data_IF_964602982503
#
_entry.id   IF_964602982503
#
_cell.length_a   1.000
_cell.length_b   1.000
_cell.length_c   1.000
_cell.angle_alpha   90.00
_cell.angle_beta   90.00
_cell.angle_gamma   90.00
#
_symmetry.space_group_name_H-M   'P 1'
#
loop_
_entity.id
_entity.type
_entity.pdbx_description
1 polymer ?
#
# COMPACT_ATOMS: atom_id res chain seq x y z
N UNK A 1 31.19 -12.39 9.70
CA UNK A 1 30.99 -14.02 10.04
C UNK A 1 32.48 -14.32 10.48
N UNK A 2 32.94 -13.95 11.98
CA UNK A 2 33.94 -13.86 12.62
C UNK A 2 33.72 -15.21 13.75
N UNK A 3 32.78 -16.39 13.38
CA UNK A 3 32.68 -17.55 14.12
C UNK A 3 32.62 -18.33 13.29
N UNK A 4 32.68 -18.39 11.65
CA UNK A 4 32.62 -19.78 11.20
C UNK A 4 34.00 -20.02 10.65
N UNK A 5 34.79 -20.73 11.33
CA UNK A 5 35.81 -21.60 10.97
C UNK A 5 36.03 -21.29 9.19
N UNK A 6 36.61 -20.52 9.00
CA UNK A 6 36.90 -20.35 7.31
C UNK A 6 37.08 -21.33 6.45
N UNK A 7 38.38 -22.50 7.90
CA UNK A 7 38.79 -24.04 7.15
C UNK A 7 38.06 -24.92 7.57
N UNK A 8 36.72 -25.55 7.91
CA UNK A 8 35.90 -26.27 8.59
C UNK A 8 34.59 -25.39 8.45
N UNK A 9 33.55 -26.54 7.94
CA UNK A 9 32.00 -25.82 7.62
C UNK A 9 31.43 -26.57 8.84
N UNK A 10 31.24 -26.12 10.40
CA UNK A 10 30.57 -26.68 11.04
C UNK A 10 29.19 -25.91 11.50
N UNK A 11 28.59 -26.71 12.21
CA UNK A 11 27.11 -25.72 12.92
C UNK A 11 27.57 -25.65 14.29
N UNK A 12 28.28 -25.59 14.73
CA UNK A 12 28.69 -25.65 16.56
C UNK A 12 28.49 -23.90 17.20
N UNK A 13 28.35 -23.25 15.91
CA UNK A 13 27.86 -21.49 16.28
C UNK A 13 26.18 -21.76 17.03
N UNK A 14 25.65 -23.01 16.68
CA UNK A 14 23.88 -22.58 16.93
C UNK A 14 24.07 -23.45 18.94
N UNK A 15 25.38 -23.57 19.38
CA UNK A 15 25.58 -23.82 20.69
C UNK A 15 26.11 -22.29 21.12
N UNK A 16 26.33 -21.45 21.02
CA UNK A 16 27.14 -20.03 20.66
C UNK A 16 26.16 -19.24 20.87
N UNK A 17 24.66 -19.16 21.42
CA UNK A 17 23.75 -17.86 21.13
C UNK A 17 24.10 -16.78 21.28
N UNK A 18 24.65 -16.32 22.77
CA UNK A 18 25.21 -15.40 22.58
C UNK A 18 26.37 -14.44 22.13
N UNK A 19 27.17 -14.95 20.95
CA UNK A 19 27.71 -14.67 20.34
C UNK A 19 27.59 -14.54 18.60
N UNK A 20 26.27 -15.50 18.44
CA UNK A 20 25.40 -14.72 17.36
C UNK A 20 24.46 -13.68 17.14
N UNK A 21 23.65 -13.65 18.86
CA UNK A 21 23.49 -11.71 19.47
C UNK A 21 24.56 -11.27 18.92
N UNK A 22 25.33 -11.38 19.80
CA UNK A 22 26.58 -10.28 19.57
C UNK A 22 27.25 -9.50 18.05
N UNK A 23 27.43 -10.72 17.21
CA UNK A 23 27.48 -10.71 16.02
C UNK A 23 25.85 -9.89 15.27
N UNK A 24 25.32 -9.97 15.65
CA UNK A 24 24.21 -9.29 14.68
C UNK A 24 23.99 -7.88 15.75
N UNK A 25 24.48 -7.64 16.82
CA UNK A 25 24.23 -6.60 17.76
C UNK A 25 25.74 -5.58 16.90
N UNK A 26 26.56 -6.24 16.65
CA UNK A 26 27.73 -5.62 16.04
C UNK A 26 27.11 -4.97 14.56
N UNK A 27 26.90 -5.74 13.89
CA UNK A 27 25.86 -5.95 12.11
C UNK A 27 25.17 -4.72 12.13
N UNK A 28 24.30 -4.88 13.23
CA UNK A 28 23.34 -3.79 13.53
C UNK A 28 24.08 -2.20 13.24
N UNK A 29 25.20 -2.13 13.88
CA UNK A 29 26.23 -0.77 14.71
C UNK A 29 26.82 -0.39 13.38
N UNK A 30 26.73 -1.13 12.75
CA UNK A 30 27.37 -1.44 11.31
C UNK A 30 26.69 -0.16 10.14
N UNK A 31 27.66 0.81 8.94
CA UNK A 31 27.08 1.63 7.98
C UNK A 31 25.67 0.78 7.13
N UNK A 32 25.45 -0.80 7.64
CA UNK A 32 24.72 -1.29 6.95
C UNK A 32 22.93 -0.90 7.17
N UNK A 33 22.36 -1.46 6.24
CA UNK A 33 20.98 -0.93 5.97
C UNK A 33 20.56 -1.71 6.71
N UNK A 34 19.23 -1.59 7.79
CA UNK A 34 18.70 -2.28 8.53
C UNK A 34 17.65 -3.95 8.07
N UNK A 35 17.24 -3.57 6.74
CA UNK A 35 17.09 -4.45 5.88
C UNK A 35 17.72 -5.38 5.94
N UNK A 36 18.79 -5.13 5.06
CA UNK A 36 20.62 -5.53 4.80
C UNK A 36 20.35 -6.68 5.99
N UNK A 37 20.54 -6.03 7.28
CA UNK A 37 21.17 -6.88 8.36
C UNK A 37 19.68 -8.02 8.66
N UNK A 38 18.29 -7.72 8.21
CA UNK A 38 16.83 -8.57 8.71
C UNK A 38 16.89 -9.66 7.63
N UNK A 39 17.79 -9.61 5.98
CA UNK A 39 18.00 -10.21 4.81
C UNK A 39 18.94 -11.14 6.00
N UNK A 40 19.94 -10.70 6.09
CA UNK A 40 20.93 -12.14 6.95
C UNK A 40 20.39 -13.20 8.05
N UNK A 41 19.94 -12.26 8.77
CA UNK A 41 18.64 -13.13 9.62
C UNK A 41 17.66 -13.88 9.55
N UNK A 42 16.92 -13.45 7.72
CA UNK A 42 15.92 -14.37 7.61
C UNK A 42 16.76 -15.85 6.81
N UNK A 43 17.66 -15.14 6.23
CA UNK A 43 18.50 -16.50 5.68
C UNK A 43 18.97 -17.03 6.23
N UNK A 44 19.74 -16.64 7.77
CA UNK A 44 19.99 -17.87 8.53
C UNK A 44 18.88 -18.81 9.28
N UNK A 45 18.27 -18.21 9.68
CA UNK A 45 16.68 -18.46 9.77
C UNK A 45 16.11 -19.48 8.65
N UNK A 46 16.20 -19.22 7.37
CA UNK A 46 15.78 -20.08 6.30
C UNK A 46 16.46 -21.31 6.50
N UNK A 47 17.86 -21.15 6.36
CA UNK A 47 19.43 -22.26 6.50
C UNK A 47 18.94 -23.48 7.94
N UNK A 48 18.20 -23.06 8.87
CA UNK A 48 18.27 -23.46 10.19
C UNK A 48 17.36 -24.16 9.55
N UNK A 49 16.12 -24.03 9.27
CA UNK A 49 14.99 -24.72 9.04
C UNK A 49 15.08 -25.92 8.37
N UNK A 50 15.70 -25.54 7.30
CA UNK A 50 16.32 -26.81 6.04
C UNK A 50 17.05 -27.84 6.62
N UNK A 51 17.90 -27.82 7.84
CA UNK A 51 18.27 -28.59 8.52
C UNK A 51 17.85 -28.96 8.91
N UNK A 52 17.16 -28.82 9.93
CA UNK A 52 15.76 -29.66 10.65
C UNK A 52 15.33 -30.21 10.46
N UNK A 53 14.51 -29.61 9.21
CA UNK A 53 13.46 -30.32 8.43
C UNK A 53 13.52 -31.26 6.77
N UNK A 54 15.05 -30.52 6.41
CA UNK A 54 14.97 -32.04 4.73
C UNK A 54 16.38 -32.22 4.86
N UNK A 55 17.15 -32.36 5.95
CA UNK A 55 18.26 -33.09 6.31
C UNK A 55 18.26 -34.25 6.97
N UNK A 56 19.22 -35.58 6.84
CA UNK A 56 19.37 -36.64 8.33
C UNK A 56 19.55 -36.11 9.14
N UNK A 57 19.96 -35.12 9.55
CA UNK A 57 20.47 -34.78 10.96
C UNK A 57 20.25 -35.34 12.15
N UNK A 58 18.98 -35.24 11.87
CA UNK A 58 18.11 -36.25 13.43
C UNK A 58 18.38 -37.52 13.86
N UNK A 59 18.78 -37.96 12.37
CA UNK A 59 18.97 -39.75 12.87
C UNK A 59 20.34 -39.82 12.66
N UNK A 60 21.40 -39.20 12.17
CA UNK A 60 22.78 -38.99 12.12
C UNK A 60 23.53 -38.43 12.80
N UNK A 61 22.69 -37.29 14.07
CA UNK A 61 23.42 -36.99 15.32
C UNK A 61 22.06 -36.07 16.03
N UNK A 62 21.55 -36.74 16.51
CA UNK A 62 20.61 -36.44 17.61
C UNK A 62 21.00 -35.28 18.11
N UNK A 63 22.00 -35.08 18.72
CA UNK A 63 22.27 -33.46 19.14
C UNK A 63 22.24 -32.59 19.24
N UNK A 64 23.13 -33.06 17.52
CA UNK A 64 22.93 -31.49 17.01
C UNK A 64 21.91 -31.00 16.69
N UNK A 65 20.83 -32.09 16.10
CA UNK A 65 19.77 -32.01 16.21
C UNK A 65 18.71 -30.98 16.69
N UNK A 66 18.75 -31.59 18.52
CA UNK A 66 18.44 -30.95 19.60
C UNK A 66 18.61 -29.55 19.93
N UNK A 67 20.23 -29.27 19.09
CA UNK A 67 21.30 -27.82 19.48
C UNK A 67 20.50 -27.03 18.66
N UNK A 68 19.93 -27.51 17.01
CA UNK A 68 19.99 -26.55 16.08
C UNK A 68 18.16 -26.17 16.74
N UNK A 69 17.46 -27.29 16.89
CA UNK A 69 16.14 -27.00 17.37
C UNK A 69 15.82 -26.08 18.44
N UNK A 70 16.22 -25.86 19.57
CA UNK A 70 16.77 -25.22 20.53
C UNK A 70 17.26 -24.06 20.22
N UNK A 71 18.20 -23.76 19.21
CA UNK A 71 18.21 -22.33 18.63
C UNK A 71 17.74 -21.58 17.84
N UNK A 72 16.03 -22.20 17.30
CA UNK A 72 15.47 -21.52 16.60
C UNK A 72 14.53 -20.45 17.78
N UNK A 73 14.55 -20.87 18.48
CA UNK A 73 13.43 -20.23 19.45
C UNK A 73 14.07 -18.24 20.48
N UNK A 74 15.61 -18.56 20.23
CA UNK A 74 16.58 -17.53 20.17
C UNK A 74 16.35 -16.44 19.05
N UNK A 75 16.28 -17.22 17.70
CA UNK A 75 16.04 -16.67 16.41
C UNK A 75 14.91 -15.90 16.13
N UNK A 76 13.51 -16.53 16.71
CA UNK A 76 12.20 -15.40 17.10
C UNK A 76 12.38 -14.38 17.71
N UNK A 77 13.00 -14.46 18.58
CA UNK A 77 12.72 -13.14 19.52
C UNK A 77 13.89 -12.04 19.37
N UNK A 78 14.66 -12.15 18.57
CA UNK A 78 15.81 -11.48 17.92
C UNK A 78 15.44 -10.75 16.41
N UNK A 79 14.19 -12.04 15.70
CA UNK A 79 13.51 -11.35 14.41
C UNK A 79 12.67 -9.97 15.40
N UNK A 80 12.15 -10.49 16.10
CA UNK A 80 11.02 -9.39 16.68
C UNK A 80 11.46 -8.05 16.42
N UNK A 81 12.68 -7.88 17.65
CA UNK A 81 13.30 -7.02 17.92
C UNK A 81 14.25 -6.35 16.53
N UNK A 82 14.69 -7.26 15.60
CA UNK A 82 15.00 -6.19 14.13
C UNK A 82 14.18 -5.70 13.64
N UNK A 83 12.86 -6.40 13.59
CA UNK A 83 11.58 -6.07 12.54
C UNK A 83 11.09 -5.03 13.53
N UNK A 84 11.30 -4.23 14.63
CA UNK A 84 10.65 -3.38 14.96
C UNK A 84 11.75 -1.88 14.88
N UNK A 85 12.61 -2.46 14.88
CA UNK A 85 14.35 -1.47 14.46
C UNK A 85 14.14 -0.89 13.02
N UNK A 86 13.74 -2.31 11.96
CA UNK A 86 13.28 -1.57 10.48
C UNK A 86 12.05 -0.92 10.51
N UNK A 87 11.07 -1.32 11.18
CA UNK A 87 9.66 -0.34 10.66
C UNK A 87 10.11 1.18 11.59
N UNK A 88 10.47 1.40 12.63
CA UNK A 88 10.71 2.14 13.19
C UNK A 88 11.69 3.02 11.78
N UNK A 89 12.93 2.90 11.18
CA UNK A 89 13.58 2.97 10.18
C UNK A 89 12.59 3.32 9.01
N UNK A 90 11.72 2.44 8.69
CA UNK A 90 10.66 2.90 7.35
C UNK A 90 9.66 3.81 8.20
N UNK A 91 9.40 4.43 9.16
CA UNK A 91 8.70 5.50 9.65
C UNK A 91 9.55 6.32 9.62
N UNK A 92 10.75 6.58 10.06
CA UNK A 92 11.55 7.87 10.45
C UNK A 92 11.92 7.77 9.03
N UNK A 93 11.75 7.78 8.00
CA UNK A 93 12.09 7.66 6.38
C UNK A 93 10.91 8.33 6.00
N UNK A 94 9.33 7.55 6.67
CA UNK A 94 8.12 8.01 6.16
C UNK A 94 8.11 9.50 6.64
N UNK A 95 8.29 10.24 8.06
CA UNK A 95 8.15 11.36 8.72
C UNK A 95 9.73 12.26 8.06
N UNK A 96 10.68 11.49 7.52
CA UNK A 96 12.16 12.39 7.18
C UNK A 96 11.64 12.79 6.11
N UNK A 97 10.71 12.04 5.04
CA UNK A 97 10.20 12.53 3.63
C UNK A 97 8.94 13.98 4.21
N UNK A 98 9.11 14.13 4.88
CA UNK A 98 8.49 16.04 5.07
C UNK A 98 9.59 16.95 4.82
N UNK A 99 10.77 16.34 4.65
CA UNK A 99 12.49 17.40 4.69
C UNK A 99 11.86 17.03 3.00
N UNK A 100 11.04 18.24 2.20
CA UNK A 100 11.79 18.66 0.96
C UNK A 100 12.01 17.70 -0.04
N UNK A 101 12.24 16.78 -0.42
CA UNK A 101 11.99 15.65 -1.56
C UNK A 101 10.59 15.70 -2.05
N UNK A 102 10.61 17.37 -3.13
CA UNK A 102 9.65 16.74 -3.65
C UNK A 102 9.23 15.90 -4.61
N UNK A 103 8.00 15.40 -4.15
CA UNK A 103 7.21 14.33 -5.30
C UNK A 103 7.73 14.79 -6.84
N UNK A 104 8.11 13.92 -7.33
CA UNK A 104 8.33 14.17 -9.08
C UNK A 104 7.26 15.08 -9.36
N UNK A 105 7.42 16.11 -9.70
CA UNK A 105 6.61 16.89 -9.85
C UNK A 105 5.29 16.40 -10.87
N UNK A 106 5.74 15.41 -11.72
CA UNK A 106 5.07 14.53 -12.82
C UNK A 106 4.11 13.95 -12.32
N UNK A 107 4.60 13.10 -10.52
CA UNK A 107 3.29 12.52 -10.21
C UNK A 107 2.09 13.64 -9.50
N UNK A 108 2.14 14.41 -9.27
CA UNK A 108 0.93 15.47 -9.11
C UNK A 108 0.49 16.30 -10.25
N UNK A 109 1.29 15.93 -11.29
CA UNK A 109 0.83 16.93 -12.60
C UNK A 109 -0.37 15.91 -13.25
N UNK A 110 -0.35 14.51 -12.40
CA UNK A 110 -1.28 13.66 -13.50
C UNK A 110 -2.62 14.48 -12.28
N UNK A 111 -2.78 15.06 -11.26
CA UNK A 111 -3.75 15.14 -10.13
C UNK A 111 -4.50 16.52 -11.31
N UNK A 112 -3.20 17.42 -11.41
CA UNK A 112 -3.58 19.46 -12.16
C UNK A 112 -4.14 18.64 -13.41
N UNK A 113 -3.83 17.66 -14.29
CA UNK A 113 -3.83 17.26 -15.82
C UNK A 113 -5.91 16.98 -15.92
N UNK A 114 -5.98 16.25 -14.82
CA UNK A 114 -7.18 15.61 -14.55
C UNK A 114 -7.71 16.27 -13.52
N UNK A 115 -7.45 17.41 -13.21
CA UNK A 115 -8.35 18.17 -12.30
C UNK A 115 -9.89 18.81 -12.58
N UNK A 116 -9.78 19.50 -14.29
CA UNK A 116 -10.43 19.67 -15.00
C UNK A 116 -11.92 19.29 -15.08
N UNK A 117 -11.65 18.15 -15.62
CA UNK A 117 -12.46 16.91 -16.13
C UNK A 117 -13.21 16.53 -14.93
N UNK A 118 -12.72 16.35 -14.03
CA UNK A 118 -12.85 15.80 -12.73
C UNK A 118 -13.92 16.88 -11.93
N UNK A 119 -13.48 18.00 -11.91
CA UNK A 119 -14.55 18.95 -11.65
C UNK A 119 -15.57 19.40 -12.13
N UNK A 120 -15.39 19.05 -13.52
CA UNK A 120 -16.87 18.81 -14.64
C UNK A 120 -17.77 18.31 -14.25
N UNK A 121 -17.31 17.37 -13.53
CA UNK A 121 -18.24 15.71 -13.71
C UNK A 121 -18.73 16.06 -11.93
N UNK A 122 -18.14 16.39 -10.98
CA UNK A 122 -18.26 17.20 -9.94
C UNK A 122 -19.14 17.92 -9.81
N UNK A 123 -19.06 19.17 -11.37
CA UNK A 123 -20.00 20.12 -11.25
C UNK A 123 -21.61 19.36 -11.48
N UNK A 124 -21.90 18.47 -12.22
CA UNK A 124 -23.28 17.91 -12.77
C UNK A 124 -23.84 17.17 -11.02
N UNK A 125 -23.17 16.78 -10.21
CA UNK A 125 -23.54 16.41 -9.20
C UNK A 125 -23.92 17.12 -8.19
N UNK A 126 -23.20 18.51 -7.98
CA UNK A 126 -23.46 19.79 -7.88
C UNK A 126 -24.79 20.51 -8.09
N UNK A 127 -24.57 20.95 -9.49
CA UNK A 127 -24.82 21.98 -10.07
C UNK A 127 -26.41 21.75 -10.93
N UNK A 128 -27.29 22.31 -11.79
CA UNK A 128 -28.07 22.04 -12.61
C UNK A 128 -28.71 20.68 -13.10
N UNK A 129 -27.10 20.05 -13.30
CA UNK A 129 -27.08 18.51 -13.53
C UNK A 129 -27.72 17.94 -12.38
N UNK A 130 -27.66 18.30 -10.99
CA UNK A 130 -28.35 17.24 -9.83
C UNK A 130 -30.10 17.90 -9.86
N UNK A 131 -30.20 19.13 -10.57
CA UNK A 131 -31.85 19.65 -10.43
C UNK A 131 -32.43 19.01 -11.66
N UNK A 132 -31.71 18.31 -13.01
CA UNK A 132 -32.46 18.36 -13.71
C UNK A 132 -32.03 16.36 -13.60
N UNK A 133 -31.63 15.87 -13.11
CA UNK A 133 -31.28 14.11 -12.63
C UNK A 133 -30.97 13.93 -13.48
N UNK A 134 -29.38 14.71 -14.12
CA UNK A 134 -28.51 14.03 -15.10
C UNK A 134 -27.88 12.82 -15.09
N UNK A 135 -28.14 11.73 -14.86
CA UNK A 135 -27.43 10.30 -14.20
C UNK A 135 -25.89 10.62 -15.28
N UNK A 136 -24.93 10.09 -13.96
CA UNK A 136 -23.44 9.87 -14.63
C UNK A 136 -23.22 8.44 -15.70
N UNK A 137 -22.50 8.51 -16.36
CA UNK A 137 -22.28 7.56 -17.35
C UNK A 137 -20.74 6.72 -16.21
N UNK A 138 -20.93 5.25 -16.61
CA UNK A 138 -19.80 4.51 -16.33
C UNK A 138 -18.37 5.31 -16.14
N UNK A 139 -17.86 5.91 -17.10
CA UNK A 139 -16.33 6.64 -17.33
C UNK A 139 -17.02 7.69 -16.80
N UNK A 140 -17.64 8.38 -16.55
CA UNK A 140 -17.49 9.85 -15.67
C UNK A 140 -17.69 8.88 -13.88
N UNK A 141 -18.56 7.90 -13.70
CA UNK A 141 -18.02 7.51 -12.33
C UNK A 141 -16.79 7.03 -11.94
N UNK A 142 -16.22 6.13 -12.80
CA UNK A 142 -14.94 5.90 -12.87
C UNK A 142 -13.90 6.82 -12.75
N UNK A 143 -13.98 7.98 -13.53
CA UNK A 143 -13.21 9.17 -13.40
C UNK A 143 -12.93 9.67 -11.82
N UNK A 144 -14.06 9.79 -11.55
CA UNK A 144 -14.51 10.14 -10.25
C UNK A 144 -13.50 9.64 -9.14
N UNK A 145 -13.54 7.86 -9.25
CA UNK A 145 -13.09 7.12 -8.58
C UNK A 145 -11.68 7.14 -8.61
N UNK A 146 -11.08 6.87 -9.66
CA UNK A 146 -9.82 6.74 -10.26
C UNK A 146 -8.70 8.72 -9.43
N UNK A 147 -10.08 9.79 -9.42
CA UNK A 147 -9.01 10.77 -8.63
C UNK A 147 -9.00 10.72 -7.87
N UNK A 148 -10.01 10.29 -7.29
CA UNK A 148 -10.20 10.15 -5.49
C UNK A 148 -9.21 8.74 -5.11
N UNK A 149 -8.54 7.80 -5.80
CA UNK A 149 -7.82 7.02 -5.25
C UNK A 149 -6.17 7.49 -5.39
N UNK A 150 -6.28 8.43 -6.52
CA UNK A 150 -4.67 9.18 -7.05
C UNK A 150 -4.85 10.68 -6.07
N UNK A 151 -6.00 11.35 -5.08
CA UNK A 151 -5.67 11.86 -3.92
C UNK A 151 -5.29 11.25 -2.96
N UNK A 152 -5.93 9.89 -2.69
CA UNK A 152 -5.04 9.16 -1.53
C UNK A 152 -3.67 8.72 -1.77
N UNK A 153 -2.98 8.70 -2.28
CA UNK A 153 -1.70 7.44 -2.99
C UNK A 153 -0.85 8.31 -3.54
N UNK A 154 -1.02 9.46 -4.27
CA UNK A 154 -0.31 10.06 -4.79
C UNK A 154 0.09 11.70 -4.47
N UNK A 155 -1.28 11.96 -3.62
CA UNK A 155 -1.21 14.02 -2.72
C UNK A 155 -1.06 13.26 -1.69
N UNK A 156 -1.62 12.48 -0.89
CA UNK A 156 -1.87 12.33 0.98
C UNK A 156 -0.51 10.52 1.10
N UNK A 157 0.12 10.22 -0.02
CA UNK A 157 1.32 9.51 0.24
C UNK A 157 0.84 8.55 1.28
N UNK A 158 -0.35 8.15 0.32
CA UNK A 158 -0.88 6.77 1.53
C UNK A 158 -0.63 5.23 0.72
N UNK A 159 -0.34 4.28 1.40
CA UNK A 159 -0.24 3.05 0.64
C UNK A 159 -1.60 2.44 -0.47
N UNK A 160 -1.17 2.29 -1.20
CA UNK A 160 -2.38 1.46 -1.76
C UNK A 160 -2.94 0.82 -0.99
N UNK A 161 -2.99 -0.02 -0.38
CA UNK A 161 -3.32 -0.69 0.79
C UNK A 161 -4.89 -0.47 1.83
N UNK A 162 -4.10 1.42 1.72
CA UNK A 162 -5.32 2.18 2.58
C UNK A 162 -6.68 2.22 1.61
N UNK A 163 -6.46 2.59 0.48
CA UNK A 163 -7.42 2.79 -0.79
C UNK A 163 -8.38 1.27 -0.82
N UNK A 164 -7.73 0.06 -0.88
CA UNK A 164 -8.41 -1.04 -1.11
C UNK A 164 -8.98 -1.24 0.31
N UNK A 165 -8.85 -0.77 1.32
CA UNK A 165 -9.40 -1.59 2.72
C UNK A 165 -9.95 -0.32 3.94
N UNK A 166 -10.04 0.68 3.22
CA UNK A 166 -10.85 1.88 3.70
C UNK A 166 -12.51 1.37 4.17
N UNK A 167 -12.89 1.03 4.91
CA UNK A 167 -14.20 0.41 5.49
C UNK A 167 -15.46 1.69 5.01
N UNK A 168 -16.39 1.66 4.95
CA UNK A 168 -17.45 2.34 5.29
C UNK A 168 -17.75 3.18 6.56
N UNK A 169 -17.43 2.26 7.54
CA UNK A 169 -17.55 2.73 8.85
C UNK A 169 -16.77 3.12 9.20
N UNK A 170 -15.20 3.64 8.81
CA UNK A 170 -14.08 4.28 8.87
C UNK A 170 -14.31 5.99 8.32
N UNK A 171 -14.72 5.61 7.32
CA UNK A 171 -15.72 6.60 6.64
C UNK A 171 -16.51 7.98 7.84
N UNK A 172 -17.66 6.99 7.92
CA UNK A 172 -18.84 7.66 8.64
C UNK A 172 -18.46 7.75 10.23
N UNK A 173 -17.00 7.13 10.60
CA UNK A 173 -16.66 7.64 12.34
C UNK A 173 -15.31 8.59 11.85
N UNK A 174 -14.96 9.12 10.75
CA UNK A 174 -14.49 9.92 10.87
C UNK A 174 -14.18 10.83 11.65
N UNK A 175 -13.30 11.77 12.03
CA UNK A 175 -12.73 12.78 12.95
C UNK A 175 -12.67 14.14 12.04
N UNK A 176 -13.78 15.02 12.75
CA UNK A 176 -13.78 16.34 12.07
C UNK A 176 -12.87 17.37 12.68
N UNK A 177 -12.13 18.04 11.63
CA UNK A 177 -11.08 18.83 12.28
C UNK A 177 -11.49 20.25 12.01
N UNK A 178 -10.89 21.53 12.39
CA UNK A 178 -11.60 22.52 11.74
C UNK A 178 -11.48 23.11 9.98
N UNK A 179 -10.22 22.47 9.46
CA UNK A 179 -10.10 22.34 7.98
C UNK A 179 -10.54 21.52 7.15
N UNK A 180 -11.17 20.26 7.79
CA UNK A 180 -11.69 19.18 7.12
C UNK A 180 -12.00 17.87 8.37
N UNK A 181 -11.57 16.28 7.64
CA UNK A 181 -11.63 15.46 8.35
C UNK A 181 -10.39 14.68 7.84
N UNK A 182 -10.09 13.82 9.22
CA UNK A 182 -9.20 12.30 8.93
C UNK A 182 -9.64 11.63 9.19
N UNK A 183 -9.59 10.54 8.49
CA UNK A 183 -10.35 9.33 8.20
C UNK A 183 -9.12 8.00 8.53
N UNK A 184 -9.75 7.33 9.75
CA UNK A 184 -8.40 6.07 10.33
C UNK A 184 -8.38 5.06 10.27
N UNK A 185 -7.94 4.49 9.21
CA UNK A 185 -7.73 3.17 8.31
C UNK A 185 -6.61 2.17 9.17
N UNK A 186 -7.54 1.29 10.09
CA UNK A 186 -7.11 -0.13 10.90
C UNK A 186 -5.86 -0.96 9.76
N UNK A 187 -7.12 -0.99 8.75
CA UNK A 187 -6.29 -2.61 8.15
C UNK A 187 -5.87 -1.88 7.00
N UNK A 188 -4.27 -1.76 6.85
CA UNK A 188 -3.63 -1.34 5.50
C UNK A 188 -2.37 -2.15 5.42
N UNK A 189 -2.13 -3.01 4.48
CA UNK A 189 -1.24 -3.89 4.41
C UNK A 189 -0.05 -3.99 4.73
N UNK A 190 0.48 -3.58 6.23
CA UNK A 190 1.72 -3.84 7.23
C UNK A 190 1.26 -4.44 8.42
N UNK A 191 2.13 -5.71 8.64
CA UNK A 191 2.10 -6.39 9.38
C UNK A 191 2.15 -5.86 11.01
N UNK A 192 2.04 -4.24 11.15
CA UNK A 192 2.03 -3.76 12.38
C UNK A 192 0.72 -2.66 12.52
N UNK A 193 -0.04 -2.70 13.82
CA UNK A 193 -0.94 -2.66 14.18
C UNK A 193 -1.19 -1.05 14.30
N UNK A 194 -0.76 0.03 13.52
CA UNK A 194 -0.53 0.98 13.32
C UNK A 194 -1.72 1.55 12.37
N UNK A 195 -2.59 2.42 12.79
CA UNK A 195 -4.08 2.98 12.08
C UNK A 195 -3.42 4.41 10.88
N UNK A 196 -3.82 4.28 9.80
CA UNK A 196 -3.12 4.93 8.63
C UNK A 196 -4.45 6.34 9.23
N UNK A 197 -3.53 7.72 8.99
CA UNK A 197 -4.70 8.54 8.81
C UNK A 197 -4.22 8.97 7.59
N UNK A 198 -6.11 9.53 7.50
CA UNK A 198 -6.19 10.39 5.72
C UNK A 198 -6.75 11.35 6.09
N UNK A 199 -6.04 12.47 6.44
CA UNK A 199 -5.68 13.59 7.03
C UNK A 199 -6.83 14.49 5.13
N UNK A 200 -8.36 14.96 5.14
CA UNK A 200 -9.06 15.39 3.89
C UNK A 200 -8.76 16.83 4.31
N UNK A 201 -8.56 17.50 3.69
CA UNK A 201 -9.45 19.26 3.66
C UNK A 201 -10.54 19.17 3.26
N UNK A 202 -11.12 20.43 3.84
CA UNK A 202 -13.04 20.77 3.71
C UNK A 202 -13.46 20.31 2.02
N UNK A 203 -12.43 20.57 1.22
CA UNK A 203 -12.88 20.50 -0.30
C UNK A 203 -12.97 18.39 -1.12
N UNK A 204 -11.73 17.98 0.15
CA UNK A 204 -11.86 16.74 -0.53
C UNK A 204 -12.64 16.14 0.44
N UNK A 205 -12.71 16.30 1.77
CA UNK A 205 -14.25 15.60 2.44
C UNK A 205 -15.58 15.85 1.31
N UNK A 206 -15.95 16.94 1.02
CA UNK A 206 -17.04 16.92 0.36
C UNK A 206 -16.78 16.13 -0.56
N UNK A 207 -15.75 16.07 -1.42
CA UNK A 207 -15.95 15.25 -2.92
C UNK A 207 -16.04 13.98 -2.75
N UNK A 208 -15.14 13.45 -1.32
CA UNK A 208 -15.48 11.78 -0.69
C UNK A 208 -16.76 11.78 -0.57
N UNK A 209 -17.68 12.89 -0.01
CA UNK A 209 -18.89 12.57 0.47
C UNK A 209 -19.86 12.11 -0.72
N UNK A 210 -19.01 13.09 -1.93
CA UNK A 210 -20.39 12.79 -3.00
C UNK A 210 -20.06 11.41 -3.34
N UNK A 211 -18.72 11.11 -3.66
CA UNK A 211 -18.70 9.88 -4.20
C UNK A 211 -19.51 8.79 -3.65
N UNK A 212 -19.20 9.20 -2.09
CA UNK A 212 -20.04 8.05 -1.31
C UNK A 212 -21.33 7.67 -0.99
N UNK A 213 -21.74 9.12 -1.57
CA UNK A 213 -23.70 9.47 -1.34
C UNK A 213 -24.13 8.69 -2.94
N UNK A 214 -23.57 9.64 -3.57
CA UNK A 214 -24.05 9.91 -5.11
C UNK A 214 -23.83 8.62 -6.42
N UNK A 215 -22.34 8.67 -6.21
CA UNK A 215 -21.66 7.66 -7.18
C UNK A 215 -21.92 5.89 -6.96
N UNK A 216 -21.17 5.87 -5.51
CA UNK A 216 -21.26 4.33 -5.03
C UNK A 216 -22.47 3.40 -4.88
N UNK A 217 -23.52 3.98 -4.78
CA UNK A 217 -24.79 3.34 -4.48
C UNK A 217 -25.09 2.58 -6.37
N UNK A 218 -24.76 3.53 -7.25
CA UNK A 218 -25.33 3.52 -8.86
C UNK A 218 -24.06 2.53 -8.88
N UNK A 219 -22.66 2.40 -8.58
CA UNK A 219 -21.79 1.42 -8.90
C UNK A 219 -22.08 0.06 -7.80
N UNK A 220 -22.82 -0.15 -6.85
CA UNK A 220 -23.42 -1.26 -6.06
C UNK A 220 -24.55 -1.39 -6.42
N UNK A 221 -25.26 -0.74 -7.31
CA UNK A 221 -26.48 -1.45 -8.33
C UNK A 221 -26.16 -1.77 -9.22
N UNK A 222 -25.11 -1.63 -10.13
CA UNK A 222 -24.86 -2.41 -11.47
C UNK A 222 -24.55 -4.14 -11.28
N UNK A 223 -24.47 -4.55 -10.56
CA UNK A 223 -24.92 -6.42 -9.96
C UNK A 223 -26.46 -6.64 -10.00
N UNK A 224 -26.66 -6.68 -11.67
CA UNK A 224 -28.36 -7.47 -11.72
C UNK A 224 -28.65 -7.89 -10.82
N UNK A 225 -29.45 -7.91 -10.02
CA UNK A 225 -30.23 -9.14 -8.74
C UNK A 225 -29.57 -10.26 -8.29
N UNK A 226 -28.51 -10.29 -8.32
CA UNK A 226 -28.25 -11.33 -8.00
C UNK A 226 -27.17 -11.48 -6.57
N UNK A 227 -28.22 -11.58 -5.79
CA UNK A 227 -27.57 -12.05 -4.42
C UNK A 227 -26.69 -13.05 -4.50
N UNK A 228 -25.18 -12.73 -4.71
CA UNK A 228 -24.19 -13.96 -4.41
C UNK A 228 -23.45 -13.27 -2.85
N UNK A 229 -23.66 -13.71 -1.74
CA UNK A 229 -23.44 -13.90 -0.67
C UNK A 229 -22.11 -14.05 -0.33
N UNK A 230 -21.03 -13.86 -0.79
CA UNK A 230 -19.43 -13.98 -0.61
C UNK A 230 -18.57 -12.61 -0.48
N UNK A 231 -18.91 -11.67 -1.56
CA UNK A 231 -18.42 -10.59 -1.73
C UNK A 231 -18.64 -9.48 -1.83
N UNK A 232 -19.78 -8.94 -1.63
CA UNK A 232 -20.22 -7.78 -1.51
C UNK A 232 -19.47 -6.11 -1.30
N UNK A 233 -19.15 -5.21 -2.52
CA UNK A 233 -18.36 -4.18 -1.95
C UNK A 233 -18.86 -2.96 -0.73
N UNK A 234 -19.95 -4.03 -0.06
CA UNK A 234 -21.06 -3.05 0.85
C UNK A 234 -19.98 -2.46 1.93
N UNK A 235 -19.33 -3.52 2.88
CA UNK A 235 -18.20 -2.97 3.92
C UNK A 235 -17.42 -1.97 3.41
N UNK A 236 -17.00 -2.25 2.09
CA UNK A 236 -15.71 -1.18 1.56
C UNK A 236 -16.12 0.64 1.06
N UNK A 237 -15.19 1.64 1.67
CA UNK A 237 -15.74 2.48 0.90
C UNK A 237 -15.52 2.94 -0.33
N UNK A 238 -14.28 1.82 -1.17
CA UNK A 238 -13.98 2.37 -2.33
C UNK A 238 -14.79 1.07 -3.28
N UNK A 239 -15.53 0.98 -4.14
CA UNK A 239 -15.81 -0.20 -4.95
C UNK A 239 -15.52 0.18 -6.53
N UNK A 240 -15.56 -1.08 -7.43
CA UNK A 240 -14.93 -0.81 -8.87
C UNK A 240 -16.39 -0.62 -9.21
N UNK A 241 -16.46 -0.34 -10.70
CA UNK A 241 -18.20 -0.44 -11.42
C UNK A 241 -18.76 -1.44 -11.02
N UNK A 242 -18.27 -2.83 -10.85
CA UNK A 242 -18.78 -4.19 -10.69
C UNK A 242 -19.62 -4.20 -9.38
N UNK A 243 -19.73 -3.34 -8.62
CA UNK A 243 -20.17 -3.18 -6.93
C UNK A 243 -18.90 -4.18 -6.50
N UNK A 244 -17.73 -4.43 -6.80
CA UNK A 244 -16.93 -5.17 -5.91
C UNK A 244 -15.68 -4.93 -5.08
N UNK A 245 -14.85 -5.22 -3.81
CA UNK A 245 -14.07 -4.00 -3.65
C UNK A 245 -12.50 -4.25 -4.73
N UNK A 246 -12.45 -3.10 -4.35
CA UNK A 246 -10.97 -2.62 -5.33
C UNK A 246 -9.60 -3.67 -4.76
N UNK A 247 -9.41 -4.33 -6.11
CA UNK A 247 -8.47 -4.91 -5.59
C UNK A 247 -6.89 -4.38 -5.87
N UNK A 248 -6.79 -3.56 -7.16
CA UNK A 248 -5.38 -2.88 -7.21
C UNK A 248 -5.44 -1.38 -8.22
N UNK A 249 -5.37 -0.39 -6.61
CA UNK A 249 -5.48 0.95 -7.50
C UNK A 249 -4.44 1.38 -8.03
N UNK A 250 -3.51 0.84 -7.79
CA UNK A 250 -2.13 1.06 -8.66
C UNK A 250 -2.57 0.70 -10.30
N UNK A 251 -3.10 -0.18 -10.58
CA UNK A 251 -3.44 -0.18 -12.49
C UNK A 251 -4.76 0.18 -12.58
N UNK A 252 -5.49 0.79 -12.08
CA UNK A 252 -6.69 1.90 -12.01
C UNK A 252 -5.33 3.27 -12.59
N UNK A 253 -4.46 3.30 -12.11
CA UNK A 253 -4.07 4.99 -11.97
C UNK A 253 -2.75 4.80 -13.24
N UNK A 254 -3.05 3.71 -13.73
CA UNK A 254 -2.24 3.74 -15.38
C UNK A 254 -3.66 3.73 -16.44
N UNK A 255 -4.53 3.69 -16.16
CA UNK A 255 -5.95 3.91 -17.13
C UNK A 255 -5.78 5.46 -17.42
N UNK A 256 -5.38 6.21 -16.17
CA UNK A 256 -5.36 7.76 -17.14
C UNK A 256 -4.00 8.19 -17.53
N UNK A 257 -2.63 8.05 -16.86
CA UNK A 257 -1.80 7.88 -17.52
C UNK A 257 -2.00 7.17 -19.12
N UNK A 258 -2.73 6.45 -19.66
CA UNK A 258 -2.95 5.62 -20.70
C UNK A 258 -3.56 6.38 -21.84
N UNK A 259 -5.01 6.64 -21.30
CA UNK A 259 -5.69 7.41 -22.29
C UNK A 259 -5.27 8.76 -22.08
N UNK A 260 -4.36 9.39 -22.00
CA UNK A 260 -3.77 10.79 -22.10
C UNK A 260 -2.68 10.82 -23.25
N UNK A 261 -1.67 9.72 -23.00
CA UNK A 261 -0.49 8.84 -23.74
C UNK A 261 -1.49 8.88 -25.35
N UNK A 262 -2.58 8.55 -25.40
CA UNK A 262 -3.60 8.29 -26.57
C UNK A 262 -3.92 9.46 -27.10
N UNK A 263 -4.41 10.69 -26.16
CA UNK A 263 -5.14 11.30 -26.75
C UNK A 263 -3.95 12.32 -26.82
N UNK A 264 -2.60 12.60 -26.31
CA UNK A 264 -2.00 13.13 -26.65
C UNK A 264 -1.50 12.57 -28.40
N UNK A 265 -1.42 11.96 -28.40
CA UNK A 265 -0.58 11.13 -30.07
C UNK A 265 -1.85 11.26 -31.21
N UNK A 266 -2.76 11.35 -30.30
CA UNK A 266 -4.20 11.92 -31.53
C UNK A 266 -3.82 13.30 -31.54
N UNK A 267 -4.02 14.28 -30.90
CA UNK A 267 -3.88 15.77 -31.05
C UNK A 267 -2.27 16.15 -31.80
N UNK A 268 -1.23 15.27 -31.53
CA UNK A 268 0.00 15.89 -32.34
C UNK A 268 -0.29 15.13 -33.65
N UNK A 269 -0.87 14.54 -34.18
CA UNK A 269 -1.52 13.71 -35.76
C UNK A 269 -2.57 14.68 -36.34
N UNK A 270 -3.38 15.80 -35.31
CA UNK A 270 -4.25 16.37 -36.30
C UNK A 270 -3.48 17.79 -36.19
N UNK A 271 -2.44 17.92 -35.18
CA UNK A 271 -1.66 19.04 -35.59
C UNK A 271 -0.72 19.14 -36.63
N UNK A 272 0.01 18.21 -36.88
CA UNK A 272 0.83 17.66 -38.10
C UNK A 272 -0.15 17.63 -39.51
N UNK A 273 -1.21 17.28 -39.66
CA UNK A 273 -2.16 17.36 -41.12
C UNK A 273 -2.64 18.87 -40.76
N UNK A 274 -2.93 19.89 -39.74
CA UNK A 274 -3.28 21.02 -40.52
C UNK A 274 -1.68 21.98 -40.64
N UNK A 275 -0.68 21.53 -40.61
CA UNK A 275 0.44 22.60 -40.26
C UNK A 275 0.99 22.39 -42.22
N UNK A 276 0.53 21.68 -43.13
CA UNK A 276 0.95 21.20 -44.33
C UNK A 276 0.47 21.96 -45.32
N UNK A 277 -0.04 23.02 -45.04
CA UNK A 277 -0.90 23.66 -46.25
C UNK A 277 0.01 25.32 -46.63
#
# INVERSE_FOLDING_TARGET
MHYMDPNEPNLNFVREVEKVQEYFTVLSQTKLAKQTVLNYWKSLKRFMKYIITSTDTRTKDPSLFNDCKNFMDPLDGIQVGMSKKVNKEVIQKRHQGSGQEKLPGDCVRILDVARMDFLAVMGKLQGPGAASGEALDTNQCLLVLYYLEAIVILKLLQLPGVVTNMTVEEWESRTHLPDGASVAVKEHKTAASQVAQVPLSDEQERWFGLYFNEIRPVMLQGNGGKVRERCDGRGQFFVSSSGRPIHNPCNDLKTPCQIQHSQCDQQRRSDSLQGGS
#
